data_IF_459512364143
#
_entry.id   IF_459512364143
#
_cell.length_a   1.000
_cell.length_b   1.000
_cell.length_c   1.000
_cell.angle_alpha   90.00
_cell.angle_beta   90.00
_cell.angle_gamma   90.00
#
_symmetry.space_group_name_H-M   'P 1'
#
loop_
_entity.id
_entity.type
_entity.pdbx_description
1 polymer ?
#
# COMPACT_ATOMS: atom_id res chain seq x y z
N UNK A 1 25.39 24.38 -1.45
CA UNK A 1 26.55 25.29 -1.67
C UNK A 1 26.46 26.11 -2.99
N UNK A 2 26.67 25.50 -3.89
CA UNK A 2 26.59 26.52 -5.11
C UNK A 2 25.64 27.62 -5.48
N UNK A 3 24.57 27.95 -5.31
CA UNK A 3 23.22 28.28 -5.54
C UNK A 3 23.35 29.45 -4.85
N UNK A 4 23.56 29.30 -3.39
CA UNK A 4 23.80 29.95 -2.36
C UNK A 4 25.02 31.68 -2.60
N UNK A 5 26.15 30.44 -3.56
CA UNK A 5 27.19 31.95 -3.88
C UNK A 5 26.89 32.64 -5.09
N UNK A 6 26.06 31.75 -5.62
CA UNK A 6 25.53 32.52 -6.48
C UNK A 6 24.22 33.64 -6.46
N UNK A 7 24.16 34.17 -5.26
CA UNK A 7 23.37 34.75 -4.20
C UNK A 7 21.89 34.54 -4.38
N UNK A 8 21.28 33.53 -4.51
CA UNK A 8 20.20 33.06 -4.25
C UNK A 8 19.46 33.57 -3.20
N UNK A 9 18.86 34.27 -2.93
CA UNK A 9 17.71 34.53 -1.23
C UNK A 9 16.32 33.88 -1.27
N UNK A 10 15.80 33.59 -0.15
CA UNK A 10 14.59 33.40 -0.44
C UNK A 10 14.07 34.28 0.57
N UNK A 11 12.87 35.11 0.42
CA UNK A 11 11.99 35.76 1.16
C UNK A 11 11.13 35.31 2.15
N UNK A 12 10.48 35.89 3.25
CA UNK A 12 10.09 35.53 3.83
C UNK A 12 8.50 34.71 3.03
N UNK A 13 7.61 35.89 2.34
CA UNK A 13 6.70 35.62 1.41
C UNK A 13 6.81 34.46 0.76
N UNK A 14 8.41 34.31 -0.07
CA UNK A 14 8.54 33.24 -0.83
C UNK A 14 8.70 31.95 -0.08
N UNK A 15 9.13 32.04 1.38
CA UNK A 15 9.26 30.87 2.21
C UNK A 15 7.92 30.11 2.51
N UNK A 16 7.00 31.05 2.45
CA UNK A 16 5.64 30.58 3.05
C UNK A 16 4.74 30.23 1.90
N UNK A 17 5.02 31.09 0.58
CA UNK A 17 4.37 30.25 -0.81
C UNK A 17 4.99 28.67 -0.93
N UNK A 18 6.49 28.52 -0.73
CA UNK A 18 7.02 27.04 -0.85
C UNK A 18 6.47 26.43 -0.02
N UNK A 19 6.57 26.32 1.29
CA UNK A 19 5.63 26.10 2.27
C UNK A 19 4.07 25.27 1.61
N UNK A 20 3.48 26.35 1.24
CA UNK A 20 2.16 25.86 0.85
C UNK A 20 2.15 25.11 -0.85
N UNK A 21 3.17 25.53 -1.38
CA UNK A 21 3.26 24.21 -2.78
C UNK A 21 4.12 23.24 -2.26
N UNK A 22 3.78 22.92 -1.30
CA UNK A 22 4.59 21.30 -0.54
C UNK A 22 5.94 21.38 -1.01
N UNK A 23 7.20 22.07 -1.05
CA UNK A 23 8.24 22.02 -2.23
C UNK A 23 9.30 21.52 -0.81
N UNK A 24 9.76 20.42 -0.96
CA UNK A 24 10.69 19.71 -0.17
C UNK A 24 12.09 20.79 0.06
N UNK A 25 12.27 20.30 1.53
CA UNK A 25 13.77 21.37 1.79
C UNK A 25 13.62 22.67 1.93
N UNK A 26 12.49 23.30 2.40
CA UNK A 26 12.32 24.50 2.31
C UNK A 26 13.11 25.49 3.40
N UNK A 27 13.55 23.81 4.41
CA UNK A 27 14.44 24.74 5.56
C UNK A 27 15.83 25.06 5.26
N UNK A 28 16.38 24.18 4.46
CA UNK A 28 17.61 24.10 4.16
C UNK A 28 18.26 25.23 3.54
N UNK A 29 17.25 26.56 2.87
CA UNK A 29 17.15 27.66 2.57
C UNK A 29 17.44 28.06 3.52
N UNK A 30 16.37 28.47 4.83
CA UNK A 30 16.44 29.40 5.48
C UNK A 30 17.99 28.90 6.68
N UNK A 31 18.38 27.42 7.00
CA UNK A 31 19.91 27.68 7.68
C UNK A 31 20.94 28.04 7.00
N UNK A 32 21.17 27.88 5.30
CA UNK A 32 22.24 28.25 4.57
C UNK A 32 22.06 29.79 4.70
N UNK A 33 20.83 30.18 4.62
CA UNK A 33 20.96 31.90 5.19
C UNK A 33 21.45 32.31 6.16
N UNK A 34 21.11 31.67 7.17
CA UNK A 34 21.39 31.85 8.62
C UNK A 34 22.98 31.52 8.52
N UNK A 35 23.88 30.43 8.53
CA UNK A 35 24.96 29.97 8.25
C UNK A 35 26.15 31.55 7.26
N UNK A 36 25.76 31.76 6.72
CA UNK A 36 26.61 33.03 5.93
C UNK A 36 25.98 33.90 6.28
N UNK A 37 25.16 34.37 7.41
CA UNK A 37 24.93 35.72 8.04
C UNK A 37 24.73 36.80 7.08
N UNK A 38 23.44 35.98 5.84
CA UNK A 38 22.93 36.56 4.59
C UNK A 38 21.83 37.55 5.43
N UNK A 39 22.02 38.48 5.64
CA UNK A 39 20.64 39.61 5.87
C UNK A 39 19.11 39.21 5.26
N UNK A 40 18.32 38.73 6.01
CA UNK A 40 16.80 37.99 5.64
C UNK A 40 15.63 38.88 6.16
N UNK A 41 14.46 38.75 5.48
CA UNK A 41 13.40 39.43 6.12
C UNK A 41 12.61 38.00 7.19
N UNK A 42 13.52 37.09 6.79
CA UNK A 42 12.74 36.13 7.72
C UNK A 42 12.27 36.01 9.53
N UNK A 43 11.39 36.01 9.88
CA UNK A 43 11.22 36.41 11.47
C UNK A 43 11.98 35.03 12.07
N UNK A 44 12.48 35.81 13.00
CA UNK A 44 12.90 34.82 14.17
C UNK A 44 12.29 33.63 14.48
N UNK A 45 10.58 33.94 14.62
CA UNK A 45 9.70 32.42 14.44
C UNK A 45 10.07 31.83 13.22
N UNK A 46 10.03 32.16 12.06
CA UNK A 46 9.89 31.42 10.93
C UNK A 46 11.40 30.40 10.89
N UNK A 47 12.31 31.01 11.27
CA UNK A 47 14.01 30.74 11.69
C UNK A 47 13.76 29.53 12.64
N UNK A 48 13.16 30.22 13.68
CA UNK A 48 13.05 28.45 14.71
C UNK A 48 12.61 27.44 14.12
N UNK A 49 11.38 27.67 13.34
CA UNK A 49 10.78 26.17 12.88
C UNK A 49 11.99 25.69 11.84
N UNK A 50 12.36 26.31 10.76
CA UNK A 50 13.03 25.73 9.94
C UNK A 50 14.41 25.11 10.95
N UNK A 51 14.79 25.71 11.74
CA UNK A 51 16.07 25.23 12.14
C UNK A 51 16.12 24.51 13.68
N UNK A 52 15.15 24.05 13.74
CA UNK A 52 14.96 22.87 14.84
C UNK A 52 14.89 24.16 16.25
N UNK A 53 14.50 24.90 16.59
CA UNK A 53 14.53 25.74 17.48
C UNK A 53 13.42 25.53 18.44
N UNK A 54 13.28 25.81 19.90
CA UNK A 54 12.05 26.20 20.71
C UNK A 54 10.77 26.79 20.43
N UNK A 55 10.54 26.54 19.43
CA UNK A 55 8.84 27.29 19.26
C UNK A 55 7.66 26.86 19.39
N UNK A 56 7.65 25.67 20.39
CA UNK A 56 6.53 25.20 20.91
C UNK A 56 5.91 26.49 21.98
N UNK A 57 6.63 27.16 22.81
CA UNK A 57 6.17 27.88 23.58
C UNK A 57 6.02 29.58 23.04
N UNK A 58 6.26 29.75 21.44
CA UNK A 58 6.39 30.89 20.92
C UNK A 58 4.68 31.33 20.45
N UNK A 59 4.09 32.51 20.93
CA UNK A 59 2.64 32.65 20.87
C UNK A 59 2.38 33.47 19.00
N UNK A 60 1.80 32.11 18.09
CA UNK A 60 1.90 32.17 16.45
C UNK A 60 1.32 33.65 16.03
N UNK A 61 1.65 34.49 15.00
CA UNK A 61 0.87 35.78 14.82
C UNK A 61 -0.40 35.11 14.40
N UNK A 62 -1.67 36.36 14.63
CA UNK A 62 -2.58 35.68 14.16
C UNK A 62 -3.04 35.74 12.51
N UNK A 63 -2.37 36.32 12.22
CA UNK A 63 -2.31 36.97 10.03
C UNK A 63 -1.50 35.50 9.55
N UNK A 64 -0.03 35.02 10.08
CA UNK A 64 0.67 34.12 9.54
C UNK A 64 0.43 32.78 10.69
N UNK A 65 -0.52 32.58 11.21
CA UNK A 65 -0.16 31.26 12.27
C UNK A 65 -0.58 30.16 11.34
N UNK A 66 -1.17 30.16 10.53
CA UNK A 66 -1.75 28.81 9.29
C UNK A 66 -0.24 28.44 8.71
N UNK A 67 0.52 29.70 7.62
CA UNK A 67 1.25 29.83 6.75
C UNK A 67 2.21 29.09 7.82
N UNK A 68 2.63 29.63 9.49
CA UNK A 68 3.81 29.06 9.94
C UNK A 68 3.67 27.59 10.35
N UNK A 69 2.36 27.24 10.70
CA UNK A 69 2.04 26.11 10.82
C UNK A 69 1.72 24.91 9.51
N UNK A 70 2.33 25.29 8.61
CA UNK A 70 2.25 25.09 7.30
C UNK A 70 3.20 24.99 6.82
N UNK A 71 4.63 25.65 7.00
CA UNK A 71 6.07 25.35 7.01
C UNK A 71 6.67 24.49 8.21
N UNK A 72 6.16 24.53 9.11
CA UNK A 72 6.14 23.14 10.00
C UNK A 72 6.27 22.31 10.10
N UNK A 73 5.11 22.06 9.27
CA UNK A 73 4.48 20.31 8.51
C UNK A 73 5.07 20.12 7.86
N UNK A 74 5.95 20.89 6.79
CA UNK A 74 6.74 20.89 5.58
C UNK A 74 8.16 20.43 5.99
N UNK A 75 8.59 20.84 6.71
CA UNK A 75 9.83 21.04 7.39
C UNK A 75 10.06 19.45 7.79
N UNK A 76 11.47 18.92 7.41
CA UNK A 76 12.01 17.41 7.58
C UNK A 76 11.92 16.76 8.81
N UNK A 77 11.90 17.71 9.93
CA UNK A 77 12.01 17.39 10.99
C UNK A 77 10.61 16.92 11.99
N UNK A 78 10.66 15.74 12.56
CA UNK A 78 9.22 14.83 12.57
C UNK A 78 8.71 15.39 14.09
N UNK A 79 9.96 16.14 14.73
CA UNK A 79 9.69 16.84 16.36
C UNK A 79 9.22 18.16 16.12
N UNK A 80 9.23 19.06 14.83
CA UNK A 80 8.90 20.50 14.66
C UNK A 80 7.45 19.81 14.05
N UNK A 81 7.18 18.97 13.17
CA UNK A 81 6.00 18.80 12.70
C UNK A 81 4.96 18.35 13.91
N UNK A 82 5.24 17.61 14.61
CA UNK A 82 4.46 17.27 15.50
C UNK A 82 4.40 18.23 16.62
N UNK A 83 5.03 19.40 17.03
CA UNK A 83 4.54 20.63 17.54
C UNK A 83 3.98 21.11 17.00
N UNK A 84 4.15 21.56 15.62
CA UNK A 84 2.77 22.44 14.92
C UNK A 84 1.24 21.32 15.20
N UNK A 85 0.98 19.97 15.22
CA UNK A 85 0.36 19.34 14.85
C UNK A 85 -0.35 19.43 16.53
N UNK A 86 -0.36 20.14 17.74
CA UNK A 86 -0.31 20.10 18.72
C UNK A 86 -0.51 21.32 19.32
N UNK A 87 -0.41 22.14 17.80
CA UNK A 87 -0.39 23.84 18.17
C UNK A 87 -1.66 24.43 17.09
N UNK A 88 -2.38 23.24 16.69
CA UNK A 88 -3.56 23.52 15.54
C UNK A 88 -4.63 23.88 16.17
N UNK A 89 -5.12 25.85 16.55
CA UNK A 89 -6.32 26.01 16.71
C UNK A 89 -7.64 25.17 16.67
N UNK A 90 -8.51 25.22 17.39
CA UNK A 90 -9.36 24.91 17.64
C UNK A 90 -10.76 24.57 16.56
N UNK A 91 -10.70 26.18 15.90
CA UNK A 91 -11.10 26.70 14.81
C UNK A 91 -10.29 27.02 13.76
N UNK A 92 -10.09 26.16 12.71
CA UNK A 92 -9.18 26.24 11.61
C UNK A 92 -10.08 26.82 10.90
N UNK A 93 -9.61 27.47 10.02
CA UNK A 93 -10.09 27.05 8.25
C UNK A 93 -10.35 25.82 7.96
N UNK A 94 -12.22 25.12 7.61
CA UNK A 94 -11.47 23.63 6.66
C UNK A 94 -10.41 23.63 5.83
N UNK A 95 -10.39 24.61 4.89
CA UNK A 95 -9.38 24.74 3.98
C UNK A 95 -8.13 24.32 4.08
N UNK A 96 -7.39 25.26 5.52
CA UNK A 96 -6.46 25.05 5.91
C UNK A 96 -6.34 23.98 6.81
N UNK A 97 -6.94 23.25 7.60
CA UNK A 97 -6.99 22.22 8.24
C UNK A 97 -6.83 20.96 7.23
N UNK A 98 -6.96 20.71 6.27
CA UNK A 98 -7.25 20.16 4.76
C UNK A 98 -5.39 20.10 4.64
N UNK A 99 -4.93 21.35 3.80
CA UNK A 99 -4.09 21.40 3.34
C UNK A 99 -3.04 21.06 4.48
N UNK A 100 -3.18 21.23 5.52
CA UNK A 100 -1.93 21.11 6.89
C UNK A 100 -1.52 19.39 6.71
N UNK A 101 -2.97 18.79 7.24
CA UNK A 101 -3.23 17.32 7.37
C UNK A 101 -2.52 16.26 5.54
N UNK A 102 -2.71 17.21 4.81
CA UNK A 102 -2.44 16.55 3.21
C UNK A 102 -0.34 16.49 3.55
N UNK A 103 0.12 17.80 3.86
CA UNK A 103 1.54 18.11 3.99
C UNK A 103 1.52 17.33 5.12
N UNK A 104 1.49 17.25 6.19
CA UNK A 104 1.98 16.04 7.03
C UNK A 104 1.44 14.91 6.78
N UNK A 105 0.70 14.64 5.58
CA UNK A 105 1.04 13.14 5.27
C UNK A 105 1.82 12.60 4.20
N UNK A 106 1.68 13.78 3.13
CA UNK A 106 2.54 13.54 1.96
C UNK A 106 4.49 13.90 2.77
N UNK A 107 4.25 14.38 3.93
CA UNK A 107 5.84 14.81 4.23
C UNK A 107 6.02 13.26 5.40
N UNK A 108 5.21 12.56 5.16
CA UNK A 108 5.46 11.21 6.09
C UNK A 108 5.31 11.30 7.72
N UNK A 109 4.88 12.63 7.87
CA UNK A 109 4.81 13.05 9.85
C UNK A 109 3.63 12.51 10.42
N UNK A 110 4.09 10.76 10.69
CA UNK A 110 2.79 9.97 11.07
C UNK A 110 2.41 10.44 12.17
N UNK A 111 3.13 10.71 13.47
CA UNK A 111 3.09 11.15 15.00
C UNK A 111 1.91 12.58 14.57
N UNK A 112 2.39 13.73 13.61
CA UNK A 112 1.50 14.88 13.74
C UNK A 112 0.22 14.38 12.93
N UNK A 113 0.61 13.60 11.65
CA UNK A 113 -1.03 12.83 11.31
C UNK A 113 -2.02 12.20 12.49
N UNK A 114 -1.24 11.65 13.12
CA UNK A 114 -2.25 10.95 14.44
C UNK A 114 -3.12 11.65 15.20
N UNK A 115 -2.09 13.00 15.57
CA UNK A 115 -3.03 13.69 15.85
C UNK A 115 -3.71 14.40 15.55
N UNK A 116 -3.27 14.90 14.48
CA UNK A 116 -4.89 16.08 13.43
C UNK A 116 -6.35 14.54 12.87
N UNK A 117 -5.94 13.77 12.99
CA UNK A 117 -6.62 12.59 12.70
C UNK A 117 -8.07 13.04 14.41
N UNK A 118 -7.63 13.18 15.51
CA UNK A 118 -8.10 12.98 16.80
C UNK A 118 -8.97 14.84 16.64
N UNK A 119 -8.48 15.44 15.80
CA UNK A 119 -8.75 17.16 15.92
C UNK A 119 -10.50 17.02 15.69
N UNK A 120 -11.29 17.59 16.14
CA UNK A 120 -12.49 17.60 15.63
C UNK A 120 -12.60 18.72 14.78
N UNK A 121 -12.02 19.63 14.83
CA UNK A 121 -11.87 20.37 13.16
C UNK A 121 -11.83 19.64 11.45
N UNK A 122 -10.80 18.66 12.23
CA UNK A 122 -9.71 17.52 10.71
C UNK A 122 -10.92 16.45 10.59
N UNK A 123 -11.52 15.87 11.81
CA UNK A 123 -13.04 15.36 11.44
C UNK A 123 -14.03 16.01 10.94
N UNK A 124 -14.47 16.91 11.12
CA UNK A 124 -15.70 17.51 11.04
C UNK A 124 -15.74 17.75 9.28
N UNK A 125 -14.54 18.13 8.76
CA UNK A 125 -14.30 18.69 7.57
C UNK A 125 -13.65 17.51 6.51
N UNK A 126 -12.96 16.42 7.02
CA UNK A 126 -12.81 14.93 6.38
C UNK A 126 -14.25 14.60 5.97
N UNK A 127 -14.35 14.30 4.32
CA UNK A 127 -15.57 13.72 3.73
C UNK A 127 -14.11 12.89 2.64
N UNK A 128 -15.31 11.36 2.60
CA UNK A 128 -15.12 10.44 1.92
C UNK A 128 -13.92 10.64 0.72
N UNK A 129 -14.31 11.78 -0.51
CA UNK A 129 -13.86 12.49 -1.81
C UNK A 129 -12.34 12.63 -1.40
N UNK A 130 -12.23 13.52 -0.20
CA UNK A 130 -11.10 14.03 -0.02
C UNK A 130 -10.31 13.07 0.45
N UNK A 131 -10.56 12.19 1.82
CA UNK A 131 -10.10 11.05 2.18
C UNK A 131 -9.78 10.20 1.00
N UNK A 132 -10.34 9.72 0.29
CA UNK A 132 -9.57 8.98 -1.25
C UNK A 132 -8.50 9.90 -1.96
N UNK A 133 -8.77 11.11 -1.91
CA UNK A 133 -7.65 11.58 -2.75
C UNK A 133 -6.26 11.68 -1.75
N UNK A 134 -6.08 12.28 -0.78
CA UNK A 134 -4.96 11.87 0.25
C UNK A 134 -4.46 10.62 0.02
N UNK A 135 -5.18 10.03 0.41
CA UNK A 135 -4.73 8.45 0.50
C UNK A 135 -4.40 7.73 -0.79
N UNK A 136 -5.17 8.06 -1.96
CA UNK A 136 -4.25 7.87 -3.22
C UNK A 136 -2.66 8.76 -3.42
N UNK A 137 -2.93 9.70 -2.87
CA UNK A 137 -1.52 10.71 -3.17
C UNK A 137 -0.37 10.03 -2.12
N UNK A 138 -0.83 9.72 -1.14
CA UNK A 138 0.31 8.48 -0.09
C UNK A 138 0.14 7.21 -1.12
N UNK A 139 -0.25 7.12 -1.37
CA UNK A 139 -0.06 5.50 -2.04
C UNK A 139 1.04 5.55 -3.15
N UNK A 140 0.92 6.72 -4.02
CA UNK A 140 1.66 7.20 -5.12
C UNK A 140 2.93 7.72 -4.43
N UNK A 141 3.03 8.57 -3.70
CA UNK A 141 4.40 8.68 -2.85
C UNK A 141 4.85 7.89 -1.98
N UNK A 142 4.20 6.71 -1.54
CA UNK A 142 4.94 5.60 -0.36
C UNK A 142 5.86 4.82 -0.85
N UNK A 143 7.33 5.53 -1.31
CA UNK A 143 8.41 4.78 -1.76
C UNK A 143 8.74 3.91 -0.51
N UNK A 144 8.50 4.20 0.82
CA UNK A 144 8.81 3.67 2.00
C UNK A 144 8.08 3.45 3.32
N UNK A 145 8.20 2.31 3.96
CA UNK A 145 7.29 1.88 5.12
C UNK A 145 7.08 3.26 5.86
N UNK A 146 7.51 4.40 5.87
CA UNK A 146 7.09 5.22 6.96
C UNK A 146 5.66 5.59 6.65
N UNK A 147 5.39 5.98 5.20
CA UNK A 147 3.83 6.21 5.38
C UNK A 147 2.64 5.35 5.14
N UNK A 148 2.57 4.10 5.92
CA UNK A 148 2.02 3.51 6.50
C UNK A 148 1.31 3.70 6.99
N UNK A 149 2.32 4.18 8.73
CA UNK A 149 1.79 4.67 9.69
C UNK A 149 0.64 6.01 9.76
N UNK A 150 0.77 7.08 8.25
CA UNK A 150 -0.20 8.02 8.31
C UNK A 150 -1.09 7.43 7.55
N UNK A 151 -1.17 6.46 6.82
CA UNK A 151 -2.45 5.72 5.85
C UNK A 151 -3.38 5.15 6.97
N UNK A 152 -2.50 4.16 7.84
CA UNK A 152 -3.64 3.74 9.53
C UNK A 152 -4.29 4.65 10.04
N UNK A 153 -3.67 5.42 10.48
CA UNK A 153 -4.24 6.99 11.65
C UNK A 153 -5.53 7.51 10.27
N UNK A 154 -5.48 7.71 9.05
CA UNK A 154 -6.36 8.00 7.92
C UNK A 154 -7.43 7.20 7.96
N UNK A 155 -7.49 6.13 8.38
CA UNK A 155 -8.13 5.09 7.93
C UNK A 155 -9.08 4.87 8.82
N UNK A 156 -8.79 5.26 10.54
CA UNK A 156 -9.49 5.65 11.53
C UNK A 156 -10.31 6.52 11.43
N UNK A 157 -10.70 7.38 10.17
CA UNK A 157 -11.12 8.56 10.17
C UNK A 157 -12.65 8.40 10.20
N UNK A 158 -13.85 8.75 10.80
CA UNK A 158 -15.25 8.85 10.09
C UNK A 158 -15.37 8.87 8.89
N UNK A 159 -14.96 9.03 8.13
CA UNK A 159 -15.15 9.59 6.46
C UNK A 159 -14.58 8.63 5.73
N UNK A 160 -13.98 7.28 6.69
CA UNK A 160 -13.29 6.30 5.90
C UNK A 160 -14.56 4.99 5.81
N UNK A 161 -15.77 5.03 7.11
CA UNK A 161 -16.45 4.32 7.01
C UNK A 161 -17.33 5.10 6.09
N UNK A 162 -17.48 6.50 4.98
CA UNK A 162 -18.53 6.67 4.10
C UNK A 162 -17.49 6.33 2.37
N UNK A 163 -16.33 6.06 2.38
CA UNK A 163 -16.28 5.37 1.51
C UNK A 163 -16.98 4.76 0.57
N UNK A 164 -16.51 5.24 -0.82
CA UNK A 164 -17.31 4.35 -1.75
C UNK A 164 -17.01 2.63 -1.88
N UNK A 165 -17.85 1.70 -2.82
CA UNK A 165 -16.90 0.72 -2.91
C UNK A 165 -16.28 0.67 -4.51
N UNK A 166 -16.28 1.73 -5.39
CA UNK A 166 -15.46 2.46 -5.79
C UNK A 166 -14.29 3.04 -5.72
N UNK A 167 -14.66 3.96 -5.01
CA UNK A 167 -13.19 4.66 -4.00
C UNK A 167 -12.28 3.51 -3.43
N UNK A 168 -12.52 2.80 -2.79
CA UNK A 168 -11.98 1.58 -2.12
C UNK A 168 -11.06 0.34 -2.77
N UNK A 169 -11.85 0.46 -4.36
CA UNK A 169 -11.42 -0.59 -5.35
C UNK A 169 -10.37 0.18 -6.12
N UNK A 170 -10.51 1.34 -6.35
CA UNK A 170 -9.58 2.20 -6.47
C UNK A 170 -7.80 2.41 -5.75
N UNK A 171 -8.30 2.37 -4.47
CA UNK A 171 -7.04 2.35 -3.58
C UNK A 171 -6.68 1.15 -3.53
N UNK A 172 -7.08 0.05 -3.35
CA UNK A 172 -6.63 -1.32 -3.26
C UNK A 172 -5.71 -1.66 -4.52
N UNK A 173 -6.55 -1.28 -5.89
CA UNK A 173 -5.96 -1.35 -7.03
C UNK A 173 -4.45 -0.83 -7.06
N UNK A 174 -4.29 0.75 -6.27
CA UNK A 174 -3.03 1.57 -6.39
C UNK A 174 -2.13 0.61 -5.30
N UNK A 175 -2.63 0.10 -4.06
CA UNK A 175 -2.27 -0.54 -2.98
C UNK A 175 -1.34 -1.68 -3.52
N UNK A 176 -2.18 -2.62 -4.79
CA UNK A 176 -1.56 -3.79 -5.22
C UNK A 176 -0.55 -3.26 -5.95
N UNK A 177 -0.42 -2.06 -7.15
CA UNK A 177 0.56 -1.30 -8.22
C UNK A 177 1.92 -1.08 -7.27
N UNK A 178 1.49 -0.63 -6.15
CA UNK A 178 2.96 -0.22 -5.27
C UNK A 178 3.28 -1.58 -4.99
N UNK A 179 2.87 -2.65 -4.70
CA UNK A 179 3.24 -3.56 -4.02
C UNK A 179 3.31 -3.64 -2.67
N UNK A 180 2.62 -2.60 -1.88
CA UNK A 180 2.45 -3.02 -0.58
C UNK A 180 1.11 -3.43 0.28
N UNK A 181 1.21 -4.80 0.48
CA UNK A 181 0.36 -5.46 1.32
C UNK A 181 -0.19 -5.11 2.40
N UNK A 182 0.82 -4.41 3.15
CA UNK A 182 0.51 -3.86 4.64
C UNK A 182 -0.71 -2.87 4.38
N UNK A 183 -0.61 -1.71 3.43
CA UNK A 183 -2.01 -1.15 3.24
C UNK A 183 -3.04 -1.36 2.04
N UNK A 184 -2.70 -2.86 1.42
CA UNK A 184 -3.55 -3.64 1.20
C UNK A 184 -4.66 -4.52 2.84
N UNK A 185 -4.16 -4.63 3.31
CA UNK A 185 -4.39 -5.14 4.52
C UNK A 185 -5.49 -4.40 5.07
N UNK A 186 -5.13 -3.25 5.50
CA UNK A 186 -6.09 -1.80 6.25
C UNK A 186 -7.17 -1.65 5.51
N UNK A 187 -6.82 -1.55 3.75
CA UNK A 187 -7.93 -0.89 3.27
C UNK A 187 -9.10 -1.78 2.94
N UNK A 188 -8.80 -3.37 2.77
CA UNK A 188 -9.89 -4.55 2.92
C UNK A 188 -10.48 -4.57 4.10
N UNK A 189 -10.16 -3.60 5.48
CA UNK A 189 -10.60 -3.94 6.57
C UNK A 189 -11.97 -2.86 6.75
N UNK A 190 -11.71 -1.76 5.43
CA UNK A 190 -12.62 -0.79 5.22
C UNK A 190 -14.04 -1.61 4.90
N UNK A 191 -15.05 -0.69 5.71
CA UNK A 191 -16.79 -0.89 5.23
C UNK A 191 -16.80 -1.14 3.90
N UNK A 192 -16.41 -0.35 3.05
CA UNK A 192 -16.25 -0.31 1.60
C UNK A 192 -15.84 -1.30 0.39
N UNK A 193 -14.81 -1.47 1.10
CA UNK A 193 -13.85 -3.15 0.29
C UNK A 193 -14.60 -4.41 0.82
N UNK A 194 -15.58 -4.28 2.33
CA UNK A 194 -16.28 -5.74 2.07
C UNK A 194 -17.53 -5.56 1.28
N UNK A 195 -18.22 -4.80 0.91
CA UNK A 195 -19.08 -4.38 -0.15
C UNK A 195 -18.36 -4.53 -1.84
N UNK A 196 -17.38 -4.97 -2.06
CA UNK A 196 -16.86 -5.03 -2.98
C UNK A 196 -17.95 -5.97 -4.18
N UNK A 197 -17.70 -5.99 -5.06
CA UNK A 197 -19.12 -7.39 -5.38
C UNK A 197 -17.80 -8.64 -6.15
N UNK A 198 -18.30 -9.66 -6.42
CA UNK A 198 -17.37 -10.44 -6.73
C UNK A 198 -16.65 -10.44 -8.08
N UNK A 199 -17.28 -9.84 -9.20
CA UNK A 199 -16.30 -9.35 -10.42
C UNK A 199 -15.24 -8.22 -10.00
N UNK A 200 -15.36 -7.26 -8.69
CA UNK A 200 -14.54 -6.03 -8.29
C UNK A 200 -13.32 -7.15 -7.65
N UNK A 201 -13.57 -8.28 -6.86
CA UNK A 201 -12.66 -8.75 -6.28
C UNK A 201 -12.06 -9.62 -7.17
N UNK A 202 -12.43 -10.36 -8.32
CA UNK A 202 -12.08 -10.82 -9.55
C UNK A 202 -11.02 -9.73 -10.15
N UNK A 203 -11.41 -8.87 -10.75
CA UNK A 203 -10.13 -7.54 -10.74
C UNK A 203 -8.96 -7.43 -9.84
N UNK A 204 -9.26 -7.69 -9.01
CA UNK A 204 -8.10 -7.31 -7.97
C UNK A 204 -7.09 -8.86 -8.03
N UNK A 205 -7.52 -9.69 -7.97
CA UNK A 205 -6.57 -11.26 -7.73
C UNK A 205 -5.90 -10.81 -9.35
N UNK A 206 -6.84 -10.51 -10.16
CA UNK A 206 -6.16 -10.50 -11.39
C UNK A 206 -4.64 -9.62 -11.31
N UNK A 207 -4.95 -8.11 -10.52
CA UNK A 207 -3.85 -7.33 -11.13
C UNK A 207 -2.70 -7.70 -10.05
N UNK A 208 -3.00 -8.22 -9.29
CA UNK A 208 -2.51 -9.21 -7.71
C UNK A 208 -1.12 -9.94 -8.18
N UNK A 209 -1.60 -10.79 -9.14
CA UNK A 209 -1.19 -11.99 -10.26
C UNK A 209 -0.42 -10.97 -10.94
N UNK A 210 -0.86 -9.78 -12.01
CA UNK A 210 -0.03 -9.08 -13.23
C UNK A 210 1.28 -8.59 -12.53
N UNK A 211 1.08 -8.34 -11.15
CA UNK A 211 2.33 -7.31 -10.29
C UNK A 211 3.31 -8.49 -9.82
N UNK A 212 3.20 -9.78 -9.59
CA UNK A 212 3.59 -11.03 -8.61
C UNK A 212 4.50 -10.97 -10.10
N UNK A 213 4.04 -10.94 -11.28
CA UNK A 213 4.82 -11.74 -12.24
C UNK A 213 6.04 -10.29 -12.54
N UNK A 214 5.99 -8.89 -12.01
CA UNK A 214 7.26 -7.73 -12.43
C UNK A 214 8.28 -8.34 -11.25
N UNK A 215 7.79 -8.26 -10.15
CA UNK A 215 8.84 -8.38 -8.71
C UNK A 215 9.81 -9.48 -9.10
N UNK A 216 9.67 -10.46 -9.64
CA UNK A 216 10.40 -11.63 -9.41
C UNK A 216 12.00 -11.93 -10.14
N UNK A 217 12.85 -10.58 -10.56
CA UNK A 217 13.72 -11.13 -12.02
C UNK A 217 14.79 -9.92 -10.81
N UNK A 218 14.71 -10.17 -9.66
CA UNK A 218 15.84 -9.16 -9.26
C UNK A 218 16.10 -9.82 -7.76
N UNK A 219 15.35 -10.94 -7.15
CA UNK A 219 15.70 -10.85 -5.50
C UNK A 219 15.04 -12.15 -5.07
N UNK A 220 15.65 -13.48 -5.03
CA UNK A 220 14.95 -14.70 -5.10
C UNK A 220 14.59 -15.12 -3.81
N UNK A 221 14.37 -14.13 -2.43
CA UNK A 221 14.16 -14.52 -1.27
C UNK A 221 13.34 -14.18 -0.20
N UNK A 222 12.85 -13.04 -0.83
CA UNK A 222 12.17 -12.10 -0.29
C UNK A 222 10.56 -12.23 -0.32
N UNK A 223 10.49 -12.70 -2.09
CA UNK A 223 9.49 -12.92 -2.94
C UNK A 223 8.21 -13.85 -2.37
N UNK A 224 9.08 -14.66 -1.96
CA UNK A 224 7.92 -15.47 -1.61
C UNK A 224 6.26 -14.95 -0.34
N UNK A 225 6.87 -14.00 0.38
CA UNK A 225 5.95 -13.30 1.04
C UNK A 225 4.99 -12.78 1.00
N UNK A 226 5.46 -11.46 -0.51
CA UNK A 226 4.77 -10.33 -0.39
C UNK A 226 3.59 -10.84 -1.25
N UNK A 227 3.50 -11.67 -2.67
CA UNK A 227 2.07 -12.13 -3.46
C UNK A 227 1.57 -12.92 -2.38
N UNK A 228 1.70 -14.08 -1.85
CA UNK A 228 0.94 -14.55 -1.01
C UNK A 228 0.44 -13.81 0.02
N UNK A 229 0.35 -12.75 0.75
CA UNK A 229 0.13 -11.63 1.96
C UNK A 229 -0.81 -11.21 0.97
N UNK A 230 -0.82 -10.56 -0.08
CA UNK A 230 -2.13 -10.04 -1.16
C UNK A 230 -3.00 -10.78 -1.59
N UNK A 231 -2.34 -11.97 -1.80
CA UNK A 231 -3.46 -13.06 -2.09
C UNK A 231 -4.34 -13.11 -1.40
N UNK A 232 -3.76 -13.76 -0.09
CA UNK A 232 -4.75 -14.32 1.02
C UNK A 232 -5.51 -13.03 1.45
N UNK A 233 -5.06 -11.50 1.75
CA UNK A 233 -6.38 -10.78 2.12
C UNK A 233 -7.18 -10.86 0.85
N UNK A 234 -7.15 -10.47 0.14
CA UNK A 234 -8.55 -10.32 -1.02
C UNK A 234 -9.31 -11.57 -1.24
N UNK A 235 -8.69 -12.98 -0.85
CA UNK A 235 -9.68 -14.22 -0.68
C UNK A 235 -10.17 -13.75 0.63
N UNK A 236 -9.95 -13.26 1.83
CA UNK A 236 -10.86 -12.53 2.72
C UNK A 236 -12.10 -12.31 2.47
N UNK A 237 -12.10 -11.59 1.25
CA UNK A 237 -13.45 -9.83 0.98
C UNK A 237 -14.71 -11.14 0.83
N UNK A 238 -15.31 -10.61 1.14
CA UNK A 238 -16.99 -11.78 0.75
C UNK A 238 -17.33 -11.78 -0.41
N UNK A 239 -16.48 -10.87 -1.67
CA UNK A 239 -16.80 -10.96 -3.04
C UNK A 239 -16.12 -12.30 -3.76
N UNK A 240 -14.87 -12.59 -2.77
CA UNK A 240 -14.26 -13.44 -3.52
C UNK A 240 -15.11 -14.87 -2.94
N UNK A 241 -16.02 -14.74 -1.73
CA UNK A 241 -16.39 -15.94 -1.60
C UNK A 241 -17.79 -16.03 -2.59
N UNK A 242 -18.03 -15.53 -3.40
CA UNK A 242 -19.27 -15.06 -4.55
C UNK A 242 -18.83 -15.46 -5.68
N UNK A 243 -17.27 -15.80 -5.78
CA UNK A 243 -16.80 -15.48 -7.08
C UNK A 243 -17.63 -17.04 -7.93
N UNK A 244 -17.41 -17.01 -9.15
CA UNK A 244 -18.30 -18.06 -10.00
C UNK A 244 -17.18 -19.02 -10.42
N UNK A 245 -17.50 -20.40 -10.57
CA UNK A 245 -17.01 -21.41 -10.74
C UNK A 245 -15.86 -21.20 -12.34
N UNK A 246 -16.77 -20.42 -13.11
CA UNK A 246 -15.70 -19.97 -14.15
C UNK A 246 -14.58 -18.83 -13.83
N UNK A 247 -14.65 -18.00 -13.06
CA UNK A 247 -14.20 -16.98 -12.52
C UNK A 247 -12.79 -17.67 -11.54
N UNK A 248 -13.11 -18.38 -10.83
CA UNK A 248 -12.21 -19.49 -9.74
C UNK A 248 -10.88 -20.15 -10.93
N UNK A 249 -11.60 -21.04 -12.00
CA UNK A 249 -11.00 -21.71 -12.97
C UNK A 249 -10.09 -20.75 -13.82
N UNK A 250 -10.51 -19.49 -14.58
CA UNK A 250 -9.48 -18.40 -15.00
C UNK A 250 -8.79 -17.65 -14.29
N UNK A 251 -8.67 -17.64 -12.60
CA UNK A 251 -7.80 -16.98 -12.04
C UNK A 251 -6.69 -18.37 -11.57
N UNK A 252 -7.20 -19.78 -11.07
CA UNK A 252 -6.65 -20.43 -11.33
C UNK A 252 -5.34 -20.83 -12.76
N UNK A 253 -5.85 -20.69 -13.58
CA UNK A 253 -5.18 -20.65 -14.83
C UNK A 253 -4.47 -19.76 -14.81
N UNK A 254 -4.58 -18.54 -14.71
CA UNK A 254 -3.66 -16.93 -14.37
C UNK A 254 -2.96 -17.62 -14.04
N UNK A 255 -2.84 -17.75 -12.52
CA UNK A 255 -1.69 -17.65 -11.35
C UNK A 255 -1.08 -19.18 -11.71
N UNK A 256 -1.16 -20.13 -12.31
CA UNK A 256 -0.50 -21.27 -13.01
C UNK A 256 0.52 -20.54 -14.06
N UNK A 257 -0.12 -19.84 -14.88
CA UNK A 257 0.85 -19.37 -16.08
C UNK A 257 1.67 -18.49 -15.42
N UNK A 258 1.35 -17.53 -14.22
CA UNK A 258 2.06 -16.04 -14.35
C UNK A 258 3.16 -16.84 -13.46
N UNK A 259 3.20 -18.04 -12.68
CA UNK A 259 4.02 -18.72 -12.06
C UNK A 259 3.61 -18.09 -10.20
N UNK A 260 2.51 -17.80 -10.01
CA UNK A 260 2.43 -17.17 -9.07
C UNK A 260 2.52 -18.08 -7.56
N UNK A 261 2.64 -17.67 -6.66
CA UNK A 261 3.39 -18.25 -5.26
C UNK A 261 1.93 -20.02 -5.26
N UNK A 262 2.42 -20.75 -5.10
CA UNK A 262 1.96 -21.92 -4.43
C UNK A 262 0.50 -22.13 -3.90
N UNK A 263 0.60 -20.87 -2.87
CA UNK A 263 -0.17 -20.67 -1.38
C UNK A 263 -1.47 -20.02 -1.95
N UNK A 264 -1.61 -19.28 -3.46
CA UNK A 264 -2.35 -18.46 -4.01
C UNK A 264 -2.96 -19.91 -4.76
N UNK A 265 -2.64 -20.41 -5.32
CA UNK A 265 -3.10 -21.52 -5.78
C UNK A 265 -4.39 -22.59 -4.80
N UNK A 266 -3.34 -22.79 -3.58
CA UNK A 266 -3.92 -23.52 -2.46
C UNK A 266 -5.51 -22.62 -1.79
N UNK A 267 -4.93 -20.95 -1.93
CA UNK A 267 -6.25 -20.89 -1.50
C UNK A 267 -7.78 -20.38 -2.32
N UNK A 268 -7.22 -20.36 -3.53
CA UNK A 268 -8.08 -20.45 -4.63
C UNK A 268 -8.78 -21.74 -5.00
N UNK A 269 -8.09 -22.46 -4.25
CA UNK A 269 -8.82 -24.08 -4.39
C UNK A 269 -9.90 -24.30 -3.34
N UNK A 270 -9.63 -23.48 -1.91
CA UNK A 270 -10.48 -23.20 -0.98
C UNK A 270 -11.88 -22.63 -0.79
N UNK A 271 -11.68 -21.74 -1.60
CA UNK A 271 -13.37 -21.13 -2.41
C UNK A 271 -14.56 -22.00 -2.72
N UNK A 272 -15.72 -21.90 -2.21
CA UNK A 272 -16.72 -22.54 -2.31
C UNK A 272 -16.95 -22.86 -3.82
N UNK A 273 -16.49 -21.75 -4.57
CA UNK A 273 -17.21 -22.29 -6.29
C UNK A 273 -15.74 -23.23 -6.86
N UNK A 274 -14.92 -23.44 -6.09
CA UNK A 274 -13.75 -24.39 -6.98
C UNK A 274 -14.13 -25.94 -6.96
N UNK A 275 -14.75 -26.54 -5.57
CA UNK A 275 -16.11 -27.56 -5.42
C UNK A 275 -16.56 -27.89 -6.66
N UNK A 276 -16.97 -26.96 -7.82
CA UNK A 276 -17.97 -27.17 -9.05
C UNK A 276 -16.93 -26.90 -10.44
N UNK A 277 -15.82 -27.01 -10.02
CA UNK A 277 -14.90 -27.44 -11.12
C UNK A 277 -14.48 -28.94 -11.26
N UNK A 278 -14.86 -29.20 -12.72
CA UNK A 278 -15.18 -30.44 -13.10
C UNK A 278 -13.29 -31.14 -13.05
N UNK A 279 -13.39 -32.70 -13.47
CA UNK A 279 -12.28 -33.47 -13.59
C UNK A 279 -11.58 -33.14 -14.80
N UNK A 280 -12.17 -32.78 -15.45
CA UNK A 280 -11.57 -32.51 -17.17
C UNK A 280 -10.78 -30.89 -17.01
N UNK A 281 -11.22 -29.98 -16.07
CA UNK A 281 -10.42 -28.92 -16.12
C UNK A 281 -9.88 -28.90 -14.87
N UNK A 282 -9.67 -29.91 -13.96
CA UNK A 282 -8.51 -29.98 -12.99
C UNK A 282 -7.58 -30.70 -13.44
N UNK A 283 -8.21 -31.70 -14.69
CA UNK A 283 -6.80 -31.94 -15.53
C UNK A 283 -6.48 -31.23 -16.63
N UNK A 284 -6.55 -30.20 -17.16
CA UNK A 284 -6.58 -29.17 -17.47
C UNK A 284 -4.88 -28.61 -16.86
N UNK A 285 -5.93 -28.10 -15.94
CA UNK A 285 -5.08 -26.71 -14.86
C UNK A 285 -3.77 -27.86 -14.27
N UNK A 286 -3.50 -29.04 -13.97
CA UNK A 286 -2.51 -30.05 -13.56
C UNK A 286 -1.38 -30.05 -14.68
N UNK A 287 -2.06 -29.94 -15.93
CA UNK A 287 -1.01 -30.02 -17.01
C UNK A 287 -0.49 -28.90 -17.36
N UNK A 288 -1.16 -27.97 -17.26
CA UNK A 288 -0.67 -26.58 -17.12
C UNK A 288 0.34 -26.20 -16.61
N UNK A 289 0.02 -26.64 -15.08
CA UNK A 289 1.12 -26.40 -13.97
C UNK A 289 2.53 -27.06 -14.36
N UNK A 290 2.47 -28.79 -14.57
CA UNK A 290 3.23 -29.08 -14.97
C UNK A 290 4.39 -28.78 -16.31
N UNK A 291 3.56 -27.65 -17.06
CA UNK A 291 4.39 -27.21 -18.49
C UNK A 291 4.80 -26.15 -17.92
N UNK A 292 4.79 -25.39 -16.94
CA UNK A 292 5.18 -24.12 -16.77
C UNK A 292 6.18 -24.01 -15.46
N UNK A 293 5.96 -25.26 -14.57
CA UNK A 293 6.94 -24.96 -13.39
C UNK A 293 7.83 -25.40 -13.27
N UNK A 294 9.36 -25.18 -13.55
CA UNK A 294 10.35 -25.38 -13.70
C UNK A 294 10.93 -26.75 -12.71
N UNK A 295 11.58 -27.97 -13.20
CA UNK A 295 11.59 -28.76 -12.24
C UNK A 295 12.66 -28.35 -11.23
N UNK A 296 12.38 -28.77 -10.00
CA UNK A 296 13.41 -28.13 -8.67
C UNK A 296 12.21 -28.90 -7.45
N UNK A 297 12.46 -28.73 -6.32
CA UNK A 297 12.11 -29.23 -5.14
C UNK A 297 11.21 -28.59 -5.10
N UNK A 298 11.03 -27.35 -4.80
CA UNK A 298 9.41 -26.30 -4.97
C UNK A 298 8.47 -26.75 -5.50
N UNK A 299 8.80 -27.20 -6.27
CA UNK A 299 7.92 -27.41 -7.97
C UNK A 299 6.92 -29.16 -7.41
N UNK A 300 7.87 -29.47 -7.03
CA UNK A 300 7.30 -30.99 -6.82
C UNK A 300 5.89 -30.76 -5.64
N UNK A 301 6.81 -30.11 -4.85
CA UNK A 301 5.80 -29.83 -3.42
C UNK A 301 4.68 -29.25 -3.65
N UNK A 302 4.36 -27.93 -4.99
CA UNK A 302 3.47 -27.79 -5.16
C UNK A 302 2.37 -28.26 -6.27
N UNK A 303 3.10 -29.14 -7.06
CA UNK A 303 2.06 -30.19 -7.71
C UNK A 303 1.28 -31.48 -6.63
N UNK A 304 2.09 -31.52 -5.68
CA UNK A 304 1.73 -32.80 -4.95
C UNK A 304 0.48 -32.22 -4.11
N UNK A 305 0.79 -31.06 -3.36
CA UNK A 305 -0.42 -30.96 -2.66
C UNK A 305 -1.62 -30.14 -3.78
N UNK A 306 -1.55 -29.67 -5.09
CA UNK A 306 -2.32 -29.41 -5.73
C UNK A 306 -3.14 -30.66 -6.06
N UNK A 307 -2.52 -31.68 -6.63
CA UNK A 307 -3.03 -33.46 -6.31
C UNK A 307 -3.50 -33.73 -5.38
N UNK A 308 -3.29 -33.75 -4.53
CA UNK A 308 -3.53 -33.68 -3.05
C UNK A 308 -5.10 -33.42 -2.46
N UNK A 309 -5.19 -32.47 -2.90
CA UNK A 309 -6.60 -31.13 -3.35
C UNK A 309 -7.77 -31.79 -3.99
N UNK A 310 -6.76 -32.15 -5.21
CA UNK A 310 -7.85 -32.32 -5.89
C UNK A 310 -8.89 -33.65 -5.80
N UNK A 311 -7.68 -34.79 -5.37
CA UNK A 311 -8.25 -36.48 -4.90
C UNK A 311 -9.42 -36.09 -3.79
N UNK A 312 -9.26 -35.23 -2.95
CA UNK A 312 -9.60 -34.79 -2.12
C UNK A 312 -11.74 -34.37 -2.49
N UNK A 313 -11.15 -33.84 -3.29
CA UNK A 313 -12.83 -32.99 -4.05
C UNK A 313 -13.69 -33.47 -5.45
N UNK A 314 -12.07 -34.20 -5.77
CA UNK A 314 -12.92 -35.59 -7.26
C UNK A 314 -13.70 -36.43 -6.32
N UNK A 315 -14.59 -37.29 -7.26
CA UNK A 315 -14.84 -38.74 -6.61
C UNK A 315 -13.57 -39.57 -6.52
N UNK A 316 -13.67 -40.42 -5.47
CA UNK A 316 -12.60 -41.10 -5.19
C UNK A 316 -11.90 -42.13 -6.45
N UNK A 317 -12.49 -42.40 -7.17
CA UNK A 317 -12.18 -43.27 -8.23
C UNK A 317 -12.26 -42.60 -9.85
N UNK A 318 -11.32 -41.26 -9.95
CA UNK A 318 -11.03 -41.22 -11.39
C UNK A 318 -9.74 -41.64 -11.60
N UNK A 319 -10.05 -42.22 -13.20
CA UNK A 319 -8.83 -43.06 -13.43
C UNK A 319 -7.22 -42.42 -14.07
N UNK A 320 -8.18 -41.00 -14.60
CA UNK A 320 -7.39 -39.76 -14.89
C UNK A 320 -6.60 -39.32 -13.75
N UNK A 321 -7.27 -39.24 -12.86
CA UNK A 321 -6.42 -38.56 -11.59
C UNK A 321 -5.05 -39.41 -10.93
N UNK A 322 -5.90 -40.65 -10.97
CA UNK A 322 -4.82 -41.63 -10.24
C UNK A 322 -3.52 -41.48 -11.32
N UNK A 323 -3.59 -41.59 -12.82
CA UNK A 323 -2.53 -41.81 -13.81
C UNK A 323 -2.22 -40.35 -14.07
N UNK A 324 -2.14 -39.47 -13.49
CA UNK A 324 -1.46 -38.10 -13.53
C UNK A 324 -0.67 -38.08 -11.86
N UNK A 325 -1.42 -38.96 -11.28
CA UNK A 325 -0.37 -39.27 -9.96
C UNK A 325 0.58 -39.65 -9.96
N UNK A 326 0.76 -41.21 -10.68
CA UNK A 326 1.54 -41.97 -11.24
C UNK A 326 2.50 -41.21 -12.20
N UNK A 327 2.01 -39.90 -12.91
CA UNK A 327 3.47 -39.83 -13.78
C UNK A 327 3.99 -38.72 -12.84
N UNK A 328 3.46 -37.91 -11.93
CA UNK A 328 4.52 -36.95 -11.14
C UNK A 328 5.26 -37.76 -10.26
N UNK A 329 4.43 -39.06 -9.78
CA UNK A 329 5.72 -39.59 -8.51
C UNK A 329 6.82 -40.23 -9.21
N UNK A 330 6.50 -40.84 -10.55
CA UNK A 330 7.37 -41.55 -11.69
C UNK A 330 8.26 -40.49 -12.41
N UNK A 331 8.13 -39.04 -12.22
CA UNK A 331 8.70 -37.94 -12.88
C UNK A 331 9.68 -37.26 -11.52
N UNK A 332 9.26 -37.81 -10.51
CA UNK A 332 9.85 -37.20 -9.09
C UNK A 332 11.07 -37.58 -8.34
N UNK A 333 11.36 -38.95 -9.51
CA UNK A 333 12.60 -39.53 -8.95
C UNK A 333 13.83 -39.39 -9.42
N UNK A 334 14.74 -38.30 -7.95
CA UNK A 334 15.89 -37.17 -8.39
C UNK A 334 16.66 -38.38 -9.39
N UNK A 335 17.78 -38.49 -10.38
CA UNK A 335 18.93 -39.02 -10.22
C UNK A 335 19.56 -39.42 -9.69
N UNK A 336 19.86 -40.27 -8.80
CA UNK A 336 20.94 -40.48 -7.60
C UNK A 336 21.91 -39.55 -7.83
N UNK A 337 22.36 -38.68 -6.77
CA UNK A 337 23.39 -37.97 -6.90
C UNK A 337 24.17 -39.14 -6.21
N UNK A 338 24.89 -39.59 -7.04
CA UNK A 338 25.86 -40.48 -6.80
C UNK A 338 26.99 -40.12 -6.36
N UNK A 339 26.95 -39.50 -5.18
CA UNK A 339 28.75 -38.79 -4.21
C UNK A 339 29.50 -39.89 -4.90
N UNK A 340 30.27 -38.87 -5.46
CA UNK A 340 31.91 -39.44 -5.52
C UNK A 340 32.91 -38.43 -5.21
#
# INVERSE_FOLDING_TARGET
>A
MRLLSAGMRITYAGLLKAAGDMVAGVEVWVQAQQQLGIQSDIPALAVAVCCGGDWADIELPAEDGGALLQLALNCSNPDTATAAARRMPALLEPGVARSLLLTAATRQHSKAVKHMVGLAVVQQHMHAELLETVLSELLESCQNCRGMLCLYALCELPAAATLSSDAAMKLLRSAVEVSSWEVAYELCHLAAAQQLSSEQVDTLLQACMQNSTLADRDYPLTIFQRGSIFEAIMLELPGAQQLSNNAVLDNLHKAITSGCAFEFVYRLQNLPAAAGISSAEATSLLQEAFSVIPSGDTADWAIRDLVEFWQAVSEPNSAEVAELLHAVQSTAVPPQLTIL
#
